data_IF_244042039905
#
_entry.id   IF_244042039905
#
_cell.length_a   1.000
_cell.length_b   1.000
_cell.length_c   1.000
_cell.angle_alpha   90.00
_cell.angle_beta   90.00
_cell.angle_gamma   90.00
#
_symmetry.space_group_name_H-M   'P 1'
#
loop_
_entity.id
_entity.type
_entity.pdbx_description
1 polymer ?
#
# COMPACT_ATOMS: atom_id res chain seq x y z
N UNK A 1 -34.52 15.21 -27.42
CA UNK A 1 -34.77 16.33 -25.74
C UNK A 1 -33.42 15.36 -25.13
N UNK A 2 -32.29 16.20 -25.23
CA UNK A 2 -30.55 15.07 -24.85
C UNK A 2 -30.58 16.42 -23.09
N UNK A 3 -30.92 15.09 -22.36
CA UNK A 3 -30.77 15.87 -21.13
C UNK A 3 -29.13 15.91 -21.04
N UNK A 4 -28.67 17.23 -20.72
CA UNK A 4 -27.37 17.49 -20.64
C UNK A 4 -26.46 17.32 -19.00
N UNK A 5 -26.60 17.03 -18.24
CA UNK A 5 -25.70 16.10 -17.38
C UNK A 5 -24.63 17.15 -16.95
N UNK A 6 -25.18 18.14 -16.32
CA UNK A 6 -23.84 19.04 -15.72
C UNK A 6 -23.14 18.26 -14.65
N UNK A 7 -22.01 17.99 -15.08
CA UNK A 7 -21.11 16.99 -13.67
C UNK A 7 -21.10 18.00 -12.64
N UNK A 8 -21.15 17.55 -11.96
CA UNK A 8 -20.85 18.44 -10.28
C UNK A 8 -19.08 18.89 -10.40
N UNK A 9 -18.78 20.26 -9.93
CA UNK A 9 -17.48 20.51 -9.88
C UNK A 9 -16.39 19.89 -9.24
N UNK A 10 -15.63 19.71 -9.43
CA UNK A 10 -14.60 18.51 -8.82
C UNK A 10 -13.94 19.32 -7.23
N UNK A 11 -14.37 18.84 -6.22
CA UNK A 11 -13.67 19.65 -4.99
C UNK A 11 -12.34 19.38 -5.01
N UNK A 12 -11.26 20.31 -5.24
CA UNK A 12 -9.75 19.98 -4.96
C UNK A 12 -9.09 20.29 -3.66
N UNK A 13 -9.97 20.97 -2.96
CA UNK A 13 -9.63 21.21 -1.47
C UNK A 13 -8.99 20.00 -0.72
N UNK A 14 -10.03 19.08 -0.22
CA UNK A 14 -9.28 17.57 0.12
C UNK A 14 -7.92 17.36 -0.39
N UNK A 15 -8.14 16.74 -1.55
CA UNK A 15 -6.84 16.31 -1.60
C UNK A 15 -5.43 17.25 -1.85
N UNK A 16 -6.05 18.65 -2.20
CA UNK A 16 -4.74 19.31 -2.10
C UNK A 16 -4.39 19.81 -0.81
N UNK A 17 -5.38 19.76 0.53
CA UNK A 17 -4.76 19.30 1.97
C UNK A 17 -3.82 18.42 2.43
N UNK A 18 -4.19 17.59 1.68
CA UNK A 18 -4.04 15.94 1.99
C UNK A 18 -2.75 15.83 1.28
N UNK A 19 -2.25 16.36 0.09
CA UNK A 19 -1.01 16.35 -0.36
C UNK A 19 -0.07 17.45 0.25
N UNK A 20 -0.41 18.78 0.91
CA UNK A 20 0.10 19.74 1.19
C UNK A 20 0.92 19.12 2.85
N UNK A 21 -0.60 18.43 3.43
CA UNK A 21 -0.12 18.06 4.74
C UNK A 21 1.10 16.58 4.79
N UNK A 22 0.79 16.10 3.37
CA UNK A 22 2.04 14.91 3.34
C UNK A 22 3.58 15.49 2.78
N UNK A 23 3.41 16.89 2.28
CA UNK A 23 4.57 17.31 1.58
C UNK A 23 5.19 17.68 3.09
N UNK A 24 4.54 18.71 3.57
CA UNK A 24 4.88 19.20 5.44
C UNK A 24 5.31 18.22 5.97
N UNK A 25 4.63 17.43 6.83
CA UNK A 25 5.03 16.37 7.03
C UNK A 25 6.27 15.68 6.56
N UNK A 26 6.68 15.25 5.40
CA UNK A 26 8.10 14.96 4.89
C UNK A 26 8.78 15.54 5.05
N UNK A 27 8.99 17.43 5.08
CA UNK A 27 10.00 18.35 4.81
C UNK A 27 10.33 18.37 6.31
N UNK A 28 9.11 18.73 7.30
CA UNK A 28 9.17 18.69 9.08
C UNK A 28 10.09 17.33 9.21
N UNK A 29 9.83 16.26 9.25
CA UNK A 29 10.76 14.76 9.29
C UNK A 29 11.50 15.03 8.95
N UNK A 30 12.18 15.16 7.63
CA UNK A 30 13.01 15.04 6.82
C UNK A 30 14.51 16.18 7.21
N UNK A 31 14.00 17.44 7.75
CA UNK A 31 14.94 17.96 8.71
C UNK A 31 14.95 17.73 9.99
N UNK A 32 13.93 17.16 10.87
CA UNK A 32 14.42 16.91 12.43
C UNK A 32 15.29 15.34 12.28
N UNK A 33 14.72 14.90 11.58
CA UNK A 33 15.58 12.81 11.69
C UNK A 33 16.47 12.72 10.58
N UNK A 34 15.78 12.80 9.51
CA UNK A 34 16.39 12.60 8.18
C UNK A 34 15.69 12.85 6.72
N UNK A 35 16.43 12.67 5.75
CA UNK A 35 16.10 13.00 4.27
C UNK A 35 14.56 11.95 3.96
N UNK A 36 15.75 10.37 4.06
CA UNK A 36 15.06 9.53 3.86
C UNK A 36 14.04 8.95 4.66
N UNK A 37 14.11 9.46 6.09
CA UNK A 37 12.80 8.84 6.91
C UNK A 37 11.69 10.04 6.37
N UNK A 38 12.01 11.02 5.81
CA UNK A 38 10.69 12.62 4.97
C UNK A 38 10.67 11.31 4.02
N UNK A 39 11.42 11.16 2.97
CA UNK A 39 11.00 10.34 1.85
C UNK A 39 9.84 9.26 2.12
N UNK A 40 10.54 8.56 3.16
CA UNK A 40 8.90 7.32 3.38
C UNK A 40 7.90 7.50 3.95
N UNK A 41 7.82 8.64 4.49
CA UNK A 41 6.09 9.31 4.17
C UNK A 41 6.10 10.02 3.14
N UNK A 42 6.06 10.23 2.28
CA UNK A 42 5.83 10.36 0.91
C UNK A 42 5.14 8.63 0.21
N UNK A 43 6.49 8.47 0.02
CA UNK A 43 5.70 6.53 0.04
C UNK A 43 4.60 5.83 0.85
N UNK A 44 4.86 6.21 1.75
CA UNK A 44 3.23 5.86 2.55
C UNK A 44 1.94 6.38 2.12
N UNK A 45 1.96 7.89 1.84
CA UNK A 45 1.06 8.86 1.45
C UNK A 45 0.75 8.14 -0.28
N UNK A 46 1.67 7.46 -0.98
CA UNK A 46 1.34 7.42 -2.45
C UNK A 46 1.00 6.28 -2.12
N UNK A 47 1.36 4.96 -1.29
CA UNK A 47 0.95 3.83 -1.25
C UNK A 47 -0.72 3.62 -0.35
N UNK A 48 -1.28 4.98 -0.05
CA UNK A 48 -2.44 4.84 0.97
C UNK A 48 -3.51 5.13 -0.38
N UNK A 49 -3.02 6.57 -1.27
CA UNK A 49 -3.63 6.50 -1.97
C UNK A 49 -4.15 5.78 -3.24
N UNK A 50 -3.08 4.73 -3.53
CA UNK A 50 -3.13 3.41 -4.75
C UNK A 50 -4.27 2.54 -3.82
N UNK A 51 -4.16 2.07 -2.41
CA UNK A 51 -4.92 1.61 -1.64
C UNK A 51 -6.38 1.98 -1.56
N UNK A 52 -6.30 3.51 -1.43
CA UNK A 52 -7.81 4.02 -2.02
C UNK A 52 -8.62 3.14 -2.69
N UNK A 53 -8.11 4.40 -3.79
CA UNK A 53 -8.42 4.43 -5.04
C UNK A 53 -8.98 2.75 -5.59
N UNK A 54 -7.96 1.73 -5.31
CA UNK A 54 -8.05 0.76 -5.66
C UNK A 54 -9.05 -0.14 -5.37
N UNK A 55 -9.77 0.30 -4.25
CA UNK A 55 -10.48 -0.06 -2.82
C UNK A 55 -10.30 -1.98 -3.02
N UNK A 56 -8.87 -1.75 -2.88
CA UNK A 56 -8.11 -3.05 -2.67
C UNK A 56 -7.93 -3.80 -1.02
N UNK A 57 -8.72 -4.79 -0.69
CA UNK A 57 -8.90 -5.80 0.28
C UNK A 57 -8.39 -7.04 0.63
N UNK A 58 -7.36 -7.81 1.38
CA UNK A 58 -7.52 -8.71 1.59
C UNK A 58 -8.51 -9.61 1.89
N UNK A 59 -9.31 -9.59 3.00
CA UNK A 59 -10.54 -9.89 3.26
C UNK A 59 -11.81 -9.74 2.27
N UNK A 60 -11.82 -8.77 1.61
CA UNK A 60 -13.02 -8.28 1.05
C UNK A 60 -13.37 -9.33 -0.29
N UNK A 61 -11.57 -9.32 -0.79
CA UNK A 61 -11.42 -10.70 -2.15
C UNK A 61 -11.98 -12.33 -1.73
N UNK A 62 -11.23 -12.25 -0.91
CA UNK A 62 -11.47 -13.77 -0.13
C UNK A 62 -13.02 -14.09 -0.17
N UNK A 63 -13.36 -12.74 0.17
CA UNK A 63 -15.42 -13.22 0.69
C UNK A 63 -16.18 -13.28 -0.18
N UNK A 64 -16.23 -12.43 -1.46
CA UNK A 64 -16.22 -11.91 -2.56
C UNK A 64 -16.18 -13.44 -3.79
N UNK A 65 -14.69 -13.69 -3.47
CA UNK A 65 -14.75 -15.29 -4.14
C UNK A 65 -15.61 -16.46 -3.55
N UNK A 66 -15.19 -16.48 -2.18
CA UNK A 66 -15.91 -17.66 -1.79
C UNK A 66 -17.81 -17.35 -1.75
N UNK A 67 -18.57 -16.26 -1.84
CA UNK A 67 -19.79 -16.12 -1.87
C UNK A 67 -19.97 -15.61 -3.05
N UNK A 68 -19.51 -14.91 -4.00
CA UNK A 68 -19.83 -14.79 -5.37
C UNK A 68 -19.41 -15.38 -6.58
N UNK A 69 -18.08 -16.67 -6.14
CA UNK A 69 -17.07 -17.15 -7.08
C UNK A 69 -16.75 -16.04 -7.83
N UNK A 70 -16.48 -14.80 -7.75
CA UNK A 70 -15.63 -14.18 -8.75
C UNK A 70 -14.46 -14.07 -8.18
N UNK A 71 -13.14 -14.38 -9.18
CA UNK A 71 -11.66 -14.14 -8.38
C UNK A 71 -11.02 -13.21 -8.23
N UNK A 72 -12.23 -12.23 -8.96
CA UNK A 72 -10.90 -10.76 -9.31
C UNK A 72 -10.15 -10.34 -8.73
N UNK A 73 -10.47 -10.06 -7.39
CA UNK A 73 -9.64 -9.92 -6.49
C UNK A 73 -8.22 -10.45 -5.83
N UNK A 74 -8.95 -11.88 -5.92
CA UNK A 74 -7.61 -12.74 -5.82
C UNK A 74 -6.33 -12.86 -7.00
N UNK A 75 -7.16 -12.89 -8.18
CA UNK A 75 -6.01 -12.65 -8.97
C UNK A 75 -5.38 -10.83 -9.32
N UNK A 76 -5.56 -10.23 -9.02
CA UNK A 76 -5.15 -8.93 -8.60
C UNK A 76 -4.55 -8.97 -7.12
N UNK A 77 -4.36 -9.68 -6.26
CA UNK A 77 -3.42 -9.78 -4.99
C UNK A 77 -2.27 -10.75 -5.66
N UNK A 78 -2.58 -11.80 -6.50
CA UNK A 78 -1.41 -12.31 -7.46
C UNK A 78 -0.57 -12.05 -8.09
N UNK A 79 -0.77 -10.91 -9.18
CA UNK A 79 -0.04 -9.95 -10.15
C UNK A 79 0.26 -8.85 -8.83
N UNK A 80 -0.02 -8.63 -7.42
CA UNK A 80 0.54 -7.72 -6.46
C UNK A 80 1.23 -8.25 -6.00
N UNK A 81 1.56 -9.25 -6.00
CA UNK A 81 2.95 -10.62 -5.09
C UNK A 81 3.92 -10.75 -6.84
N UNK A 82 3.13 -11.02 -7.47
CA UNK A 82 4.35 -11.26 -8.75
C UNK A 82 4.82 -9.91 -8.89
N UNK A 83 4.80 -9.08 -9.02
CA UNK A 83 5.35 -7.36 -8.98
C UNK A 83 6.42 -8.11 -8.10
N UNK A 84 5.64 -7.43 -6.90
CA UNK A 84 6.89 -7.55 -5.27
C UNK A 84 7.92 -8.71 -5.55
N UNK A 85 7.93 -9.95 -6.33
CA UNK A 85 8.90 -10.60 -6.11
C UNK A 85 9.73 -10.10 -6.88
N UNK A 86 9.34 -10.14 -8.56
CA UNK A 86 10.21 -9.44 -9.08
C UNK A 86 11.21 -7.99 -9.15
N UNK A 87 10.13 -7.43 -8.07
CA UNK A 87 11.45 -6.18 -7.92
C UNK A 87 12.37 -6.35 -6.47
N UNK A 88 11.37 -7.11 -6.13
CA UNK A 88 12.47 -7.24 -4.79
C UNK A 88 13.13 -8.07 -4.47
N UNK A 89 13.02 -9.39 -5.38
CA UNK A 89 14.39 -10.59 -4.82
C UNK A 89 15.41 -10.54 -5.93
N UNK A 90 15.39 -9.54 -6.84
CA UNK A 90 16.60 -9.12 -7.53
C UNK A 90 17.82 -8.65 -6.58
N UNK A 91 17.24 -7.56 -5.95
CA UNK A 91 17.95 -6.85 -5.10
C UNK A 91 18.55 -7.63 -3.81
N UNK A 92 17.80 -8.35 -3.61
CA UNK A 92 17.59 -9.08 -2.17
C UNK A 92 18.46 -10.25 -2.53
N UNK A 93 18.89 -10.64 -3.76
CA UNK A 93 19.92 -12.01 -4.28
C UNK A 93 20.80 -11.19 -4.37
N UNK A 94 21.03 -10.01 -4.87
CA UNK A 94 22.31 -9.41 -4.95
C UNK A 94 23.35 -9.00 -3.48
N UNK A 95 22.13 -8.58 -2.30
CA UNK A 95 22.73 -8.23 -1.48
C UNK A 95 22.97 -6.80 -0.97
N UNK A 96 22.95 -6.11 -2.15
CA UNK A 96 23.49 -4.53 -2.36
C UNK A 96 22.82 -3.99 -3.52
N UNK A 97 21.84 -2.85 -3.16
CA UNK A 97 21.25 -2.23 -4.32
C UNK A 97 21.37 -0.80 -4.36
N UNK A 98 22.30 -0.08 -4.93
CA UNK A 98 22.74 1.35 -5.19
C UNK A 98 23.66 1.00 -4.04
N UNK A 99 24.71 0.54 -4.05
CA UNK A 99 25.92 0.73 -3.17
C UNK A 99 25.28 0.36 -1.46
N UNK A 100 23.72 0.00 -1.46
CA UNK A 100 23.27 0.51 0.32
C UNK A 100 23.37 -1.28 0.24
N UNK A 101 23.43 -1.76 1.07
CA UNK A 101 23.29 -3.22 2.10
C UNK A 101 21.76 -3.53 1.71
N UNK A 102 21.43 -4.34 1.10
CA UNK A 102 19.91 -5.18 1.24
C UNK A 102 19.73 -6.37 2.07
N UNK A 103 19.23 -6.80 3.12
CA UNK A 103 18.97 -8.13 3.26
C UNK A 103 17.33 -8.52 3.79
N UNK A 104 16.99 -9.35 3.42
CA UNK A 104 15.37 -10.14 4.27
C UNK A 104 15.73 -9.83 5.44
N UNK A 105 14.26 -9.34 6.58
CA UNK A 105 13.87 -9.12 7.35
C UNK A 105 13.02 -10.64 7.26
N UNK A 106 14.08 -12.15 7.52
CA UNK A 106 13.21 -13.13 7.91
C UNK A 106 12.79 -13.98 9.28
N UNK A 107 11.61 -13.73 9.52
CA UNK A 107 11.87 -14.43 11.30
C UNK A 107 10.79 -15.85 11.24
N UNK A 108 11.42 -16.66 12.11
CA UNK A 108 10.64 -17.73 12.23
C UNK A 108 9.21 -17.53 12.15
N UNK A 109 8.10 -18.25 11.89
CA UNK A 109 6.72 -18.66 12.16
C UNK A 109 6.94 -19.15 13.63
N UNK A 110 6.24 -18.21 14.89
CA UNK A 110 6.33 -18.65 16.12
C UNK A 110 5.19 -18.72 16.43
N UNK A 111 4.18 -18.87 17.74
CA UNK A 111 3.62 -19.31 18.65
C UNK A 111 2.94 -17.48 18.14
N UNK A 112 3.60 -16.42 18.35
CA UNK A 112 2.97 -14.99 18.68
C UNK A 112 2.65 -14.79 17.08
N UNK A 113 3.21 -15.26 16.06
CA UNK A 113 2.93 -14.85 14.55
C UNK A 113 1.02 -15.55 14.55
N UNK A 114 1.17 -16.77 15.15
CA UNK A 114 -0.30 -17.73 15.10
C UNK A 114 -1.36 -16.78 15.70
N UNK A 115 -1.20 -16.39 16.91
CA UNK A 115 -1.90 -15.70 17.87
C UNK A 115 -2.01 -14.29 17.26
N UNK A 116 -1.06 -13.60 16.56
CA UNK A 116 -1.23 -12.34 16.19
C UNK A 116 -2.46 -12.17 15.18
N UNK A 117 -1.77 -13.02 14.05
CA UNK A 117 -2.76 -12.99 12.69
C UNK A 117 -4.50 -13.37 12.89
N UNK A 118 -4.75 -14.61 14.05
CA UNK A 118 -5.90 -15.06 14.17
C UNK A 118 -6.71 -13.52 15.04
N UNK A 119 -6.26 -12.94 16.01
CA UNK A 119 -6.90 -11.56 16.54
C UNK A 119 -6.40 -10.58 15.76
N UNK A 120 -5.59 -10.39 15.00
CA UNK A 120 -5.83 -9.40 13.74
C UNK A 120 -6.54 -9.82 12.42
N UNK A 121 -6.99 -10.64 12.32
CA UNK A 121 -8.08 -11.11 11.60
C UNK A 121 -9.43 -11.19 11.48
N UNK A 122 -9.82 -11.10 13.34
CA UNK A 122 -11.35 -10.99 13.25
C UNK A 122 -11.23 -9.40 13.80
N UNK A 123 -10.24 -8.67 13.87
CA UNK A 123 -10.69 -7.11 13.76
C UNK A 123 -10.74 -6.90 12.16
N UNK A 124 -10.49 -7.60 11.02
CA UNK A 124 -10.42 -6.74 9.57
C UNK A 124 -12.28 -7.38 9.24
#
# INVERSE_FOLDING_TARGET
MATTSTVAPVNYRVPLLATAAIVLGALVIGVLFSANIGLLMIVGGLLGMVLYHAAFGFTAAWRVFITERRGRGLRAQMVMLAIAVVLFFPALGAGSLFGTEVRGFVSPIGISVLVGAFIFGVGM
#
